data_IF_052072613667
#
_entry.id   IF_052072613667
#
_cell.length_a   1.000
_cell.length_b   1.000
_cell.length_c   1.000
_cell.angle_alpha   90.00
_cell.angle_beta   90.00
_cell.angle_gamma   90.00
#
_symmetry.space_group_name_H-M   'P 1'
#
loop_
_entity.id
_entity.type
_entity.pdbx_description
1 polymer ?
#
# COMPACT_ATOMS: atom_id res chain seq x y z
N UNK A 1 -1.69 -6.99 4.87
CA UNK A 1 -1.30 -5.03 5.17
C UNK A 1 -1.68 -4.08 4.70
N UNK A 2 -1.89 -3.14 5.63
CA UNK A 2 -2.24 -1.90 4.72
C UNK A 2 -1.02 -0.99 4.13
N UNK A 3 -1.09 0.34 4.08
CA UNK A 3 -0.73 1.42 3.42
C UNK A 3 0.24 1.21 4.61
N UNK A 4 -0.19 1.52 5.72
CA UNK A 4 0.74 2.27 6.67
C UNK A 4 1.66 0.60 7.27
N UNK A 5 1.61 -0.11 6.61
CA UNK A 5 2.44 -1.23 7.09
C UNK A 5 1.82 -2.20 8.45
N UNK A 6 0.57 -1.88 9.03
CA UNK A 6 -0.52 -2.59 9.75
C UNK A 6 -0.89 -3.94 9.07
N UNK A 7 -0.76 -4.74 10.47
CA UNK A 7 -1.44 -6.06 9.83
C UNK A 7 -2.87 -6.19 10.17
N UNK A 8 -3.69 -6.93 9.51
CA UNK A 8 -4.93 -7.02 9.85
C UNK A 8 -5.18 -8.61 9.56
N UNK A 9 -5.81 -9.11 10.82
CA UNK A 9 -6.22 -10.32 10.32
C UNK A 9 -7.21 -10.70 10.86
N UNK A 10 -8.15 -11.43 10.36
CA UNK A 10 -9.35 -11.82 10.42
C UNK A 10 -9.81 -13.20 11.25
N UNK A 11 -9.73 -13.43 12.05
CA UNK A 11 -10.09 -14.08 13.23
C UNK A 11 -11.53 -14.95 13.11
N UNK A 12 -11.46 -15.59 12.55
CA UNK A 12 -12.63 -16.47 12.41
C UNK A 12 -13.25 -17.56 14.02
N UNK A 13 -12.04 -17.98 14.82
CA UNK A 13 -12.42 -18.76 16.07
C UNK A 13 -12.16 -17.30 16.94
N UNK A 14 -11.92 -16.45 17.05
CA UNK A 14 -12.21 -15.59 17.76
C UNK A 14 -13.42 -14.64 17.90
N UNK A 15 -14.00 -14.40 16.44
CA UNK A 15 -15.12 -14.11 16.11
C UNK A 15 -14.76 -12.21 15.53
N UNK A 16 -13.73 -11.80 15.40
CA UNK A 16 -12.99 -10.24 15.46
C UNK A 16 -12.06 -10.43 14.66
N UNK A 17 -11.68 -9.01 14.15
CA UNK A 17 -10.91 -8.65 13.00
C UNK A 17 -9.66 -7.96 14.18
N UNK A 18 -8.63 -8.18 14.12
CA UNK A 18 -7.02 -7.60 14.96
C UNK A 18 -6.65 -6.86 13.76
N UNK A 19 -6.08 -5.75 14.65
CA UNK A 19 -4.97 -4.76 14.13
C UNK A 19 -3.82 -5.02 14.79
N UNK A 20 -2.43 -5.28 14.16
CA UNK A 20 -1.31 -5.51 14.87
C UNK A 20 -0.28 -4.37 14.52
N UNK A 21 0.31 -3.87 15.09
CA UNK A 21 1.64 -3.16 14.78
C UNK A 21 2.62 -3.57 14.73
N UNK A 22 3.11 -3.82 13.62
CA UNK A 22 4.51 -4.66 13.43
C UNK A 22 5.50 -4.21 14.15
N UNK A 23 5.79 -2.64 14.45
CA UNK A 23 7.02 -2.14 15.58
C UNK A 23 6.78 -1.83 16.46
N UNK A 24 5.64 -1.85 17.47
CA UNK A 24 5.09 -1.83 19.10
C UNK A 24 4.68 -2.79 19.17
N UNK A 25 4.70 -3.78 18.27
CA UNK A 25 3.75 -5.27 18.86
C UNK A 25 2.58 -5.06 19.63
N UNK A 26 1.95 -3.92 19.61
CA UNK A 26 0.35 -3.86 20.19
C UNK A 26 -0.65 -4.81 19.06
N UNK A 27 -1.09 -5.39 19.96
CA UNK A 27 -2.33 -6.31 19.07
C UNK A 27 -3.53 -5.23 19.60
N UNK A 28 -4.72 -5.25 18.65
CA UNK A 28 -5.92 -4.55 19.17
C UNK A 28 -6.97 -5.25 18.58
N UNK A 29 -7.85 -5.80 19.49
CA UNK A 29 -9.32 -6.27 19.14
C UNK A 29 -10.19 -5.31 18.27
N UNK A 30 -10.41 -4.96 17.45
CA UNK A 30 -11.88 -3.61 16.85
C UNK A 30 -12.97 -4.31 16.55
N UNK A 31 -13.08 -5.36 17.27
CA UNK A 31 -14.51 -5.83 16.68
C UNK A 31 -14.90 -6.89 15.60
N UNK A 32 -16.18 -6.88 15.38
CA UNK A 32 -16.46 -7.66 14.31
C UNK A 32 -17.56 -6.79 13.32
N UNK A 33 -18.17 -7.17 12.22
CA UNK A 33 -19.35 -6.19 11.31
C UNK A 33 -20.23 -7.72 11.41
N UNK A 34 -20.83 -7.64 10.43
CA UNK A 34 -22.21 -8.42 10.37
C UNK A 34 -21.92 -10.36 11.10
N UNK A 35 -20.57 -10.76 10.99
CA UNK A 35 -20.62 -12.23 11.30
C UNK A 35 -19.09 -12.58 11.84
N UNK A 36 -18.60 -13.96 11.20
CA UNK A 36 -17.21 -14.52 12.09
C UNK A 36 -16.63 -14.22 10.39
N UNK A 37 -15.73 -13.44 10.80
CA UNK A 37 -14.31 -12.30 10.00
C UNK A 37 -13.34 -13.80 9.27
N UNK A 38 -13.62 -14.09 7.64
CA UNK A 38 -12.95 -15.11 7.25
C UNK A 38 -11.94 -14.51 6.11
N UNK A 39 -12.66 -14.32 4.90
CA UNK A 39 -11.80 -13.53 3.50
C UNK A 39 -11.18 -12.05 4.25
N UNK A 40 -10.59 -11.96 3.86
CA UNK A 40 -10.19 -10.36 4.69
C UNK A 40 -9.08 -9.58 2.87
N UNK A 41 -9.38 -7.98 2.75
CA UNK A 41 -8.93 -7.43 1.89
C UNK A 41 -8.99 -6.25 2.38
N UNK A 42 -8.14 -5.28 1.90
CA UNK A 42 -7.98 -3.86 2.06
C UNK A 42 -8.05 -2.65 0.73
N UNK A 43 -9.27 -2.14 0.69
CA UNK A 43 -9.57 -1.27 -0.11
C UNK A 43 -8.34 -0.41 -0.83
N UNK A 44 -8.52 0.91 -1.58
CA UNK A 44 -8.46 1.81 -2.05
C UNK A 44 -7.93 2.96 -1.19
N UNK A 45 -8.55 2.85 -0.36
CA UNK A 45 -8.78 3.70 0.78
C UNK A 45 -8.38 3.75 1.78
N UNK A 46 -8.15 2.28 2.38
CA UNK A 46 -7.54 1.84 3.37
C UNK A 46 -8.70 1.51 4.70
N UNK A 47 -9.21 0.74 3.67
CA UNK A 47 -10.86 0.22 4.69
C UNK A 47 -10.53 -0.86 4.91
N UNK A 48 -11.06 -1.85 5.66
CA UNK A 48 -10.33 -3.19 5.84
C UNK A 48 -11.86 -4.30 5.48
N UNK A 49 -11.81 -4.86 4.40
CA UNK A 49 -13.06 -5.13 4.29
C UNK A 49 -12.74 -6.93 4.45
N UNK A 50 -14.43 -7.51 5.11
CA UNK A 50 -14.24 -8.50 5.42
C UNK A 50 -14.96 -9.61 5.14
N UNK A 51 -15.15 -10.78 4.37
CA UNK A 51 -16.04 -11.97 4.38
C UNK A 51 -16.57 -12.83 5.24
N UNK A 52 -17.89 -11.87 6.21
CA UNK A 52 -18.05 -12.42 7.43
C UNK A 52 -18.85 -14.31 7.46
N UNK A 53 -18.45 -14.78 6.42
CA UNK A 53 -18.94 -16.24 6.57
C UNK A 53 -20.61 -16.19 6.97
N UNK A 54 -21.64 -15.35 6.62
CA UNK A 54 -22.83 -15.30 6.50
C UNK A 54 -23.23 -14.82 5.19
N UNK A 55 -24.72 -13.77 5.27
CA UNK A 55 -25.46 -13.51 3.93
C UNK A 55 -25.12 -12.44 3.52
N UNK A 56 -23.80 -11.63 4.45
CA UNK A 56 -23.35 -10.55 4.54
C UNK A 56 -21.50 -10.23 4.16
N UNK A 57 -21.06 -9.24 3.89
CA UNK A 57 -19.56 -8.44 4.39
C UNK A 57 -19.55 -7.55 4.41
N UNK A 58 -18.86 -7.42 5.53
CA UNK A 58 -18.30 -6.05 6.36
C UNK A 58 -17.35 -5.22 6.29
N UNK A 59 -16.95 -3.86 6.08
CA UNK A 59 -15.81 -2.76 6.21
C UNK A 59 -16.17 -2.66 7.41
N UNK A 60 -14.74 -2.37 7.89
CA UNK A 60 -13.75 -1.61 8.80
C UNK A 60 -13.53 -0.53 8.81
N UNK A 61 -13.61 0.66 8.97
CA UNK A 61 -12.91 1.82 8.68
C UNK A 61 -12.27 2.30 9.85
N UNK A 62 -10.59 2.42 9.52
CA UNK A 62 -9.77 2.38 10.55
C UNK A 62 -9.53 3.68 11.01
N UNK A 63 -10.15 4.79 10.01
CA UNK A 63 -9.53 6.41 10.69
C UNK A 63 -11.04 6.70 11.44
N UNK A 64 -12.54 6.53 11.03
CA UNK A 64 -13.41 6.74 11.85
C UNK A 64 -14.15 5.80 12.95
N UNK A 65 -13.22 4.41 13.12
CA UNK A 65 -13.67 3.22 14.06
C UNK A 65 -14.85 3.07 13.89
N UNK A 66 -15.38 2.97 12.50
CA UNK A 66 -16.70 2.60 12.14
C UNK A 66 -16.90 1.34 11.00
N UNK A 67 -17.92 0.24 11.51
CA UNK A 67 -18.02 -0.86 10.66
C UNK A 67 -19.53 -0.53 10.34
N UNK A 68 -19.61 -1.24 8.62
CA UNK A 68 -20.60 -1.15 8.23
C UNK A 68 -20.88 -2.41 7.47
N UNK A 69 -21.86 -3.13 7.05
CA UNK A 69 -22.52 -4.06 6.71
C UNK A 69 -22.94 -4.17 5.22
N UNK A 70 -22.66 -5.16 4.51
CA UNK A 70 -23.16 -5.14 3.05
C UNK A 70 -23.83 -6.56 2.66
N UNK A 71 -25.18 -6.44 2.79
CA UNK A 71 -26.21 -7.92 2.49
C UNK A 71 -25.84 -8.00 1.23
N UNK A 72 -25.63 -9.08 0.38
CA UNK A 72 -25.29 -10.04 -0.56
C UNK A 72 -26.47 -11.20 -0.63
N UNK A 73 -27.30 -11.95 -0.01
CA UNK A 73 -27.95 -12.84 0.86
C UNK A 73 -27.27 -14.01 0.35
N UNK A 74 -26.09 -14.19 0.13
CA UNK A 74 -25.69 -15.69 -0.02
C UNK A 74 -24.03 -16.17 0.96
N UNK A 75 -23.86 -16.99 1.26
CA UNK A 75 -22.70 -17.17 2.50
C UNK A 75 -21.44 -16.40 1.63
N UNK A 76 -20.65 -15.85 2.08
CA UNK A 76 -19.24 -15.19 1.45
C UNK A 76 -18.30 -16.03 2.09
N UNK A 77 -17.19 -16.01 1.45
CA UNK A 77 -15.81 -17.05 1.90
C UNK A 77 -14.88 -15.75 1.20
N UNK A 78 -14.33 -15.94 0.11
CA UNK A 78 -13.20 -14.93 -0.13
C UNK A 78 -13.46 -13.53 -0.22
N UNK A 79 -12.73 -12.72 -0.35
CA UNK A 79 -13.23 -11.34 -0.90
C UNK A 79 -11.95 -11.04 -0.92
N UNK A 80 -11.80 -10.07 -2.18
CA UNK A 80 -10.89 -9.02 -3.19
C UNK A 80 -11.02 -7.84 -3.42
N UNK A 81 -10.30 -6.62 -3.64
CA UNK A 81 -10.59 -5.26 -4.09
C UNK A 81 -10.03 -5.26 -5.05
N UNK A 82 -10.89 -4.29 -5.78
CA UNK A 82 -9.81 -3.61 -7.10
C UNK A 82 -9.70 -2.38 -7.11
N UNK A 83 -8.92 -1.99 -8.30
CA UNK A 83 -8.39 -0.19 -8.14
C UNK A 83 -9.33 0.80 -8.93
N UNK A 84 -10.49 -0.29 -8.80
CA UNK A 84 -11.94 0.37 -9.84
C UNK A 84 -12.84 0.80 -8.69
N UNK A 85 -12.58 0.67 -7.85
CA UNK A 85 -13.25 1.35 -6.61
C UNK A 85 -14.51 0.01 -6.32
N UNK A 86 -14.24 -1.24 -6.58
CA UNK A 86 -14.84 -2.26 -6.18
C UNK A 86 -14.62 -2.90 -6.08
N UNK A 87 -15.71 -4.12 -4.68
CA UNK A 87 -14.81 -5.79 -3.89
C UNK A 87 -15.83 -6.64 -4.39
N UNK A 88 -15.08 -7.69 -4.64
CA UNK A 88 -15.59 -8.77 -5.04
C UNK A 88 -15.80 -9.99 -3.79
N UNK A 89 -16.76 -10.52 -3.78
CA UNK A 89 -17.02 -11.70 -2.99
C UNK A 89 -17.27 -13.29 -3.36
N UNK A 90 -16.39 -13.80 -3.22
CA UNK A 90 -16.77 -15.66 -3.74
C UNK A 90 -17.89 -15.87 -2.76
N UNK A 91 -18.53 -16.15 -3.19
CA UNK A 91 -20.15 -16.61 -2.92
C UNK A 91 -19.98 -18.65 -3.16
N UNK A 92 -20.20 -18.95 -2.24
CA UNK A 92 -19.81 -20.78 -2.23
C UNK A 92 -21.32 -21.35 -2.31
N UNK A 93 -22.19 -21.17 -2.06
CA UNK A 93 -23.23 -21.89 -2.09
C UNK A 93 -24.05 -21.34 -3.23
N UNK A 94 -23.72 -20.20 -3.58
CA UNK A 94 -24.70 -20.15 -5.02
C UNK A 94 -23.92 -19.82 -6.50
N UNK A 95 -22.23 -20.32 -6.29
CA UNK A 95 -21.17 -20.56 -7.33
C UNK A 95 -21.35 -18.98 -8.13
N UNK A 96 -21.24 -18.27 -7.37
CA UNK A 96 -20.97 -16.82 -7.59
C UNK A 96 -19.99 -15.66 -7.36
N UNK A 97 -19.85 -15.02 -7.90
CA UNK A 97 -19.05 -13.55 -7.39
C UNK A 97 -20.18 -12.70 -7.43
N UNK A 98 -20.25 -12.13 -5.71
CA UNK A 98 -21.00 -10.34 -6.20
C UNK A 98 -20.02 -9.56 -5.86
N UNK A 99 -20.25 -8.50 -7.13
CA UNK A 99 -19.62 -7.13 -7.41
C UNK A 99 -19.95 -6.36 -6.07
N UNK A 100 -19.49 -5.43 -5.24
CA UNK A 100 -19.66 -4.54 -4.56
C UNK A 100 -18.58 -3.04 -4.82
N UNK A 101 -19.75 -1.80 -4.99
CA UNK A 101 -19.10 -0.66 -4.76
C UNK A 101 -19.02 -0.14 -3.33
N UNK A 102 -17.33 0.11 -3.19
CA UNK A 102 -16.55 0.33 -2.35
C UNK A 102 -17.24 2.14 -1.16
N UNK A 103 -17.87 2.77 -2.77
CA UNK A 103 -18.04 3.77 -1.73
C UNK A 103 -19.51 3.91 -1.77
N UNK A 104 -20.87 3.60 -2.57
CA UNK A 104 -22.36 3.46 -1.96
C UNK A 104 -22.60 1.98 -1.61
N UNK A 105 -21.96 1.03 -1.40
CA UNK A 105 -21.87 0.28 -0.45
C UNK A 105 -23.11 -0.46 -0.74
N UNK A 106 -23.11 -0.90 -2.46
CA UNK A 106 -24.48 -1.08 -3.05
C UNK A 106 -23.49 -3.06 -3.65
N UNK A 107 -24.49 -3.63 -3.61
CA UNK A 107 -24.52 -4.52 -4.53
C UNK A 107 -25.09 -4.73 -5.86
N UNK A 108 -23.72 -4.43 -6.91
CA UNK A 108 -23.95 -4.12 -8.17
C UNK A 108 -24.79 -5.03 -9.16
N UNK A 109 -24.06 -6.41 -8.46
CA UNK A 109 -24.41 -7.82 -9.49
C UNK A 109 -23.77 -8.47 -8.84
N UNK A 110 -24.37 -9.90 -8.88
CA UNK A 110 -23.87 -11.61 -9.48
C UNK A 110 -23.86 -12.18 -10.26
N UNK A 111 -22.40 -12.06 -10.36
CA UNK A 111 -21.94 -12.83 -11.21
C UNK A 111 -21.75 -14.13 -10.93
N UNK A 112 -22.45 -15.12 -11.83
CA UNK A 112 -22.78 -16.52 -11.69
C UNK A 112 -21.10 -17.10 -12.75
N UNK A 113 -20.59 -18.13 -12.08
CA UNK A 113 -19.59 -18.83 -12.33
C UNK A 113 -20.17 -20.08 -13.00
N UNK A 114 -21.09 -20.36 -13.10
CA UNK A 114 -22.18 -21.94 -13.51
C UNK A 114 -22.00 -22.98 -11.86
N UNK A 115 -22.77 -24.02 -12.16
CA UNK A 115 -23.47 -24.53 -11.68
C UNK A 115 -22.19 -25.24 -10.25
N UNK A 116 -22.34 -25.82 -9.00
CA UNK A 116 -21.30 -26.87 -8.30
C UNK A 116 -19.64 -26.64 -8.18
N UNK A 117 -19.28 -25.13 -8.73
CA UNK A 117 -18.55 -24.73 -8.17
C UNK A 117 -17.96 -24.57 -7.27
N UNK A 118 -18.86 -23.90 -6.31
CA UNK A 118 -18.55 -23.76 -4.65
C UNK A 118 -16.84 -22.96 -4.58
N UNK A 119 -16.87 -21.72 -4.99
CA UNK A 119 -16.42 -20.73 -4.82
C UNK A 119 -15.23 -20.16 -3.61
N UNK A 120 -14.09 -20.46 -3.10
CA UNK A 120 -13.56 -20.59 -1.48
C UNK A 120 -12.32 -18.81 -1.79
N UNK A 121 -11.71 -19.05 -2.75
CA UNK A 121 -10.68 -18.04 -2.92
C UNK A 121 -10.86 -17.22 -3.96
N UNK A 122 -10.34 -15.85 -3.67
CA UNK A 122 -10.99 -14.89 -4.90
C UNK A 122 -9.67 -13.93 -5.09
N UNK A 123 -9.54 -13.50 -6.00
CA UNK A 123 -8.36 -12.27 -5.97
C UNK A 123 -8.62 -11.70 -7.43
N UNK A 124 -7.88 -10.29 -8.00
CA UNK A 124 -7.91 -9.94 -8.61
C UNK A 124 -6.93 -9.48 -9.41
N UNK A 125 -6.49 -9.92 -10.94
CA UNK A 125 -5.23 -9.81 -11.56
C UNK A 125 -4.63 -8.21 -12.17
N UNK A 126 -3.64 -8.32 -12.67
CA UNK A 126 -3.00 -7.11 -13.21
C UNK A 126 -4.14 -6.35 -14.31
N UNK A 127 -4.68 -7.49 -15.05
CA UNK A 127 -5.48 -6.74 -16.34
C UNK A 127 -7.00 -6.20 -15.43
N UNK A 128 -6.83 -6.64 -14.13
CA UNK A 128 -8.48 -6.01 -13.65
C UNK A 128 -9.65 -7.84 -13.59
N UNK A 129 -9.08 -8.07 -14.37
CA UNK A 129 -9.94 -9.47 -14.43
C UNK A 129 -9.96 -10.08 -12.68
N UNK A 130 -11.02 -10.85 -12.44
CA UNK A 130 -11.42 -11.75 -11.09
C UNK A 130 -11.15 -12.78 -11.36
N UNK A 131 -10.43 -13.09 -10.47
CA UNK A 131 -9.96 -14.68 -10.35
C UNK A 131 -10.56 -15.69 -8.93
N UNK A 132 -11.69 -16.68 -9.31
CA UNK A 132 -12.31 -17.39 -8.32
C UNK A 132 -11.94 -18.72 -8.20
N UNK A 133 -11.26 -19.50 -7.25
CA UNK A 133 -10.65 -20.22 -6.97
C UNK A 133 -11.88 -21.63 -6.41
N UNK A 134 -12.30 -22.63 -7.47
CA UNK A 134 -13.72 -23.25 -7.45
C UNK A 134 -13.65 -25.08 -6.71
N UNK A 135 -13.73 -24.59 -4.94
CA UNK A 135 -12.67 -26.27 -4.07
C UNK A 135 -13.81 -27.46 -4.53
N UNK A 136 -14.98 -27.56 -5.35
CA UNK A 136 -16.07 -28.54 -5.91
C UNK A 136 -15.44 -28.64 -7.55
N UNK A 137 -15.35 -28.45 -7.86
CA UNK A 137 -15.10 -27.99 -9.55
C UNK A 137 -13.34 -28.02 -9.26
N UNK A 138 -12.36 -28.46 -9.02
CA UNK A 138 -11.26 -28.64 -9.28
C UNK A 138 -10.64 -27.34 -10.18
N UNK A 139 -11.16 -26.17 -10.33
CA UNK A 139 -10.22 -25.51 -11.20
C UNK A 139 -10.69 -23.86 -10.66
N UNK A 140 -9.97 -22.63 -11.49
CA UNK A 140 -10.08 -21.37 -11.03
C UNK A 140 -11.08 -20.63 -12.43
N UNK A 141 -11.75 -20.08 -12.03
CA UNK A 141 -12.69 -19.25 -13.10
C UNK A 141 -12.16 -17.61 -13.15
N UNK A 142 -11.80 -17.56 -14.19
CA UNK A 142 -11.70 -16.22 -14.54
C UNK A 142 -12.91 -15.62 -15.38
N UNK A 143 -13.08 -13.95 -14.35
CA UNK A 143 -14.12 -13.19 -14.64
C UNK A 143 -13.90 -11.98 -15.23
N UNK A 144 -14.36 -11.83 -16.24
CA UNK A 144 -14.90 -9.82 -16.59
C UNK A 144 -15.48 -9.07 -15.99
N UNK A 145 -15.01 -8.38 -14.92
CA UNK A 145 -16.04 -7.56 -14.19
C UNK A 145 -17.07 -6.62 -15.21
N UNK A 146 -16.14 -6.32 -15.91
CA UNK A 146 -16.71 -4.71 -16.88
C UNK A 146 -18.04 -5.54 -17.69
N UNK A 147 -17.89 -6.89 -18.34
CA UNK A 147 -18.95 -7.26 -18.66
C UNK A 147 -20.08 -8.17 -17.70
N UNK A 148 -19.18 -8.06 -16.59
CA UNK A 148 -19.90 -9.62 -15.66
C UNK A 148 -20.21 -10.78 -16.24
N UNK A 149 -18.88 -11.01 -17.12
CA UNK A 149 -19.17 -12.79 -18.06
C UNK A 149 -17.85 -13.56 -17.54
N UNK A 150 -17.95 -14.84 -17.39
CA UNK A 150 -16.88 -15.69 -17.43
C UNK A 150 -16.41 -15.44 -18.82
N UNK A 151 -14.64 -15.27 -18.26
CA UNK A 151 -13.70 -15.71 -19.83
C UNK A 151 -13.39 -17.04 -20.07
N UNK A 152 -12.62 -17.73 -18.88
CA UNK A 152 -12.20 -18.95 -19.09
C UNK A 152 -12.86 -19.91 -17.83
N UNK A 153 -12.42 -21.04 -17.83
CA UNK A 153 -12.23 -21.96 -16.52
C UNK A 153 -11.09 -23.24 -17.00
N UNK A 154 -10.38 -23.10 -15.65
CA UNK A 154 -8.99 -23.64 -16.09
C UNK A 154 -8.62 -24.81 -14.87
N UNK A 155 -8.21 -25.69 -15.10
CA UNK A 155 -7.99 -26.65 -14.07
C UNK A 155 -6.89 -26.81 -12.85
N UNK A 156 -6.91 -26.67 -11.66
CA UNK A 156 -6.08 -26.75 -11.18
C UNK A 156 -5.71 -27.48 -9.99
N UNK A 157 -6.13 -29.08 -10.43
CA UNK A 157 -6.32 -30.25 -9.45
C UNK A 157 -7.27 -30.04 -8.61
N UNK A 158 -7.08 -31.17 -7.72
CA UNK A 158 -7.87 -31.83 -7.20
C UNK A 158 -8.14 -30.93 -5.45
N UNK A 159 -9.68 -30.61 -5.41
CA UNK A 159 -10.25 -29.85 -4.00
C UNK A 159 -9.05 -28.72 -4.05
N UNK A 160 -8.75 -27.81 -4.40
CA UNK A 160 -7.77 -26.75 -4.35
C UNK A 160 -8.78 -25.99 -3.42
N UNK A 161 -8.39 -25.54 -2.08
CA UNK A 161 -8.17 -24.58 -1.13
C UNK A 161 -7.42 -23.03 -0.94
N UNK A 162 -8.11 -22.11 -1.26
CA UNK A 162 -6.95 -20.86 -0.87
C UNK A 162 -7.59 -20.48 0.21
N UNK A 163 -7.50 -20.31 1.46
CA UNK A 163 -7.68 -19.14 2.78
C UNK A 163 -7.56 -17.84 2.31
N UNK A 164 -8.91 -17.29 1.58
CA UNK A 164 -8.87 -16.54 1.44
C UNK A 164 -8.52 -15.21 0.42
N UNK A 165 -7.43 -14.68 0.48
CA UNK A 165 -6.25 -13.92 -0.50
C UNK A 165 -5.71 -14.70 -1.19
N UNK A 166 -5.70 -14.66 -2.28
CA UNK A 166 -4.09 -14.80 -3.36
C UNK A 166 -3.42 -13.46 -3.60
N UNK A 167 -3.18 -12.96 -2.62
CA UNK A 167 -3.15 -11.69 -2.40
C UNK A 167 -1.87 -10.86 -3.04
N UNK A 168 -1.12 -11.75 -4.08
CA UNK A 168 -0.21 -11.38 -4.63
C UNK A 168 0.19 -9.99 -5.30
N UNK A 169 -0.95 -9.89 -6.34
CA UNK A 169 -1.59 -8.74 -6.57
C UNK A 169 -2.01 -7.22 -5.80
N UNK A 170 -2.97 -7.58 -5.55
CA UNK A 170 -4.04 -6.36 -4.88
C UNK A 170 -2.74 -5.57 -3.50
N UNK A 171 -1.64 -6.51 -2.96
CA UNK A 171 -0.92 -5.75 -2.09
C UNK A 171 -0.36 -4.51 -3.54
N UNK A 172 0.01 -4.92 -4.63
CA UNK A 172 1.15 -3.95 -5.32
C UNK A 172 0.06 -3.06 -5.59
N UNK A 173 -1.26 -3.32 -6.04
CA UNK A 173 -2.43 -2.37 -6.35
C UNK A 173 -2.64 -0.95 -5.46
N UNK A 174 -2.20 -1.76 -3.98
CA UNK A 174 -2.25 -0.36 -3.22
C UNK A 174 -0.98 0.08 -2.61
N UNK A 175 -0.15 -0.69 -2.58
CA UNK A 175 1.58 0.19 -2.69
C UNK A 175 1.80 -0.01 -3.86
N UNK A 176 1.50 1.40 -4.11
CA UNK A 176 2.23 2.02 -5.50
C UNK A 176 3.65 2.15 -4.51
N UNK A 177 4.61 1.40 -5.24
CA UNK A 177 5.97 1.16 -4.88
C UNK A 177 6.60 2.34 -4.83
N UNK A 178 6.79 2.67 -2.95
CA UNK A 178 7.47 3.96 -2.15
C UNK A 178 8.66 3.21 -2.23
N UNK A 179 9.53 4.07 -2.08
CA UNK A 179 11.02 3.63 -1.85
C UNK A 179 11.53 5.22 -1.78
N UNK A 180 12.54 5.26 -0.53
CA UNK A 180 13.81 6.27 -0.36
C UNK A 180 14.92 6.53 -0.61
N UNK A 181 15.84 6.89 -0.67
CA UNK A 181 17.35 7.19 -0.79
C UNK A 181 17.20 8.41 -0.44
N UNK A 182 18.46 8.57 0.30
CA UNK A 182 19.22 8.72 1.74
C UNK A 182 20.74 9.36 0.88
N UNK A 183 21.07 10.23 1.24
CA UNK A 183 21.98 10.98 0.80
C UNK A 183 23.06 12.04 1.53
N UNK A 184 24.21 11.67 2.30
CA UNK A 184 24.88 12.79 3.31
C UNK A 184 25.70 13.70 2.70
N UNK A 185 25.82 14.87 2.54
CA UNK A 185 26.85 15.54 2.29
C UNK A 185 27.45 16.27 3.10
N UNK A 186 28.87 16.27 2.69
CA UNK A 186 30.05 16.94 4.14
C UNK A 186 30.96 17.37 3.35
N UNK A 187 31.83 18.03 3.89
CA UNK A 187 33.61 18.45 3.65
C UNK A 187 34.17 16.88 4.35
N UNK A 188 34.97 16.67 3.30
CA UNK A 188 35.98 15.62 3.40
C UNK A 188 35.85 14.02 3.26
N UNK A 189 34.73 13.89 2.39
CA UNK A 189 34.45 12.28 1.27
C UNK A 189 34.45 11.16 2.38
N UNK A 190 34.40 10.08 2.15
CA UNK A 190 34.29 9.01 2.64
C UNK A 190 35.33 8.65 2.71
N UNK A 191 36.32 8.20 3.85
CA UNK A 191 37.81 8.24 4.38
C UNK A 191 38.35 9.22 4.60
N UNK A 192 38.30 10.31 4.74
CA UNK A 192 39.01 11.82 5.13
C UNK A 192 39.11 11.31 6.54
N UNK A 193 39.97 11.12 7.37
CA UNK A 193 40.38 12.22 8.86
C UNK A 193 39.99 13.33 8.80
N UNK A 194 38.71 13.99 9.31
CA UNK A 194 38.58 15.12 9.41
C UNK A 194 39.76 15.85 10.25
N UNK A 195 40.25 16.52 9.99
CA UNK A 195 41.40 17.16 10.45
C UNK A 195 40.48 18.10 11.18
N UNK A 196 40.14 18.43 12.77
CA UNK A 196 39.88 19.38 13.70
C UNK A 196 39.62 21.15 12.83
N UNK A 197 38.68 21.22 11.63
CA UNK A 197 38.45 22.61 11.59
C UNK A 197 37.42 22.63 12.16
N UNK A 198 37.61 24.05 12.58
CA UNK A 198 36.72 25.08 13.14
C UNK A 198 35.79 25.44 12.00
N UNK A 199 35.50 24.71 11.15
CA UNK A 199 34.85 25.22 9.55
C UNK A 199 33.14 24.61 9.75
N UNK A 200 32.07 25.23 9.52
CA UNK A 200 30.83 24.94 8.98
C UNK A 200 30.53 25.32 7.65
N UNK A 201 29.32 24.65 6.93
CA UNK A 201 28.61 25.09 5.71
C UNK A 201 27.59 25.64 5.85
N UNK A 202 26.90 26.70 5.58
CA UNK A 202 25.93 27.21 5.12
C UNK A 202 25.46 26.72 3.88
N UNK A 203 24.69 26.11 3.99
CA UNK A 203 23.89 25.08 3.34
C UNK A 203 23.06 26.05 2.24
N UNK A 204 22.59 26.51 0.49
CA UNK A 204 22.09 27.32 0.23
C UNK A 204 21.09 26.56 -0.55
N UNK A 205 21.29 25.38 -1.11
CA UNK A 205 20.46 24.69 -2.01
C UNK A 205 20.69 23.22 -2.29
N UNK A 206 19.66 22.22 -2.83
CA UNK A 206 19.35 20.90 -3.03
C UNK A 206 19.28 20.99 -4.50
N UNK A 207 20.06 20.18 -5.34
CA UNK A 207 20.02 20.44 -6.41
C UNK A 207 19.37 18.88 -6.74
N UNK A 208 18.43 18.60 -7.21
CA UNK A 208 17.76 17.22 -7.99
C UNK A 208 17.27 17.15 -9.37
N UNK A 209 18.21 16.49 -9.93
CA UNK A 209 17.64 16.23 -11.80
C UNK A 209 16.52 14.72 -11.56
N UNK A 210 15.62 14.66 -11.77
CA UNK A 210 14.59 13.47 -12.36
C UNK A 210 13.26 13.73 -13.07
N UNK A 211 12.94 12.25 -13.42
CA UNK A 211 11.98 12.15 -14.00
C UNK A 211 10.51 11.43 -13.63
N UNK A 212 9.73 12.23 -13.16
CA UNK A 212 8.33 11.38 -12.99
C UNK A 212 7.47 11.10 -13.97
N UNK A 213 7.12 9.85 -14.35
CA UNK A 213 6.45 9.31 -15.38
C UNK A 213 5.27 9.59 -15.12
N UNK A 214 3.89 10.18 -15.63
CA UNK A 214 2.79 10.06 -15.34
C UNK A 214 2.43 10.63 -14.16
N UNK A 215 1.85 10.01 -13.15
CA UNK A 215 1.05 10.72 -11.74
C UNK A 215 1.98 10.23 -10.45
N UNK A 216 3.19 9.92 -11.14
CA UNK A 216 4.25 9.80 -10.41
C UNK A 216 4.86 11.15 -9.41
N UNK A 217 5.41 10.64 -8.45
CA UNK A 217 6.14 12.21 -7.83
C UNK A 217 7.30 11.85 -7.05
N UNK A 218 8.15 12.98 -6.48
CA UNK A 218 9.06 13.26 -5.66
C UNK A 218 8.55 13.93 -4.51
N UNK A 219 9.07 13.86 -2.91
CA UNK A 219 8.74 14.43 -2.10
C UNK A 219 10.42 14.74 -1.31
N UNK A 220 11.28 15.43 -0.54
CA UNK A 220 12.11 15.49 0.36
C UNK A 220 12.00 16.05 1.54
N UNK A 221 12.86 15.42 2.49
CA UNK A 221 13.09 16.17 3.67
C UNK A 221 15.02 16.44 3.83
N UNK A 222 15.60 17.25 4.68
CA UNK A 222 16.90 17.41 4.73
C UNK A 222 16.72 17.25 6.59
N UNK A 223 17.93 17.24 6.87
CA UNK A 223 18.79 17.46 8.43
C UNK A 223 19.94 17.85 8.11
N UNK A 224 20.75 18.37 9.15
CA UNK A 224 21.86 19.18 9.46
C UNK A 224 22.69 18.67 10.41
N UNK A 225 24.10 18.50 10.60
CA UNK A 225 24.64 17.82 12.14
C UNK A 225 25.68 18.38 11.88
N UNK A 226 26.75 18.78 13.18
CA UNK A 226 28.25 18.81 13.13
C UNK A 226 28.74 17.86 13.15
N UNK A 227 28.00 16.44 13.63
CA UNK A 227 28.85 15.27 13.66
C UNK A 227 27.92 14.37 13.11
N UNK A 228 28.42 13.25 12.43
CA UNK A 228 28.12 12.64 11.56
C UNK A 228 27.51 11.14 12.48
N UNK A 229 28.09 10.90 14.03
CA UNK A 229 27.06 10.02 15.05
C UNK A 229 26.38 11.37 15.27
N UNK A 230 26.11 12.35 15.52
CA UNK A 230 24.60 12.81 16.28
C UNK A 230 23.59 12.69 14.86
N UNK A 231 23.98 12.06 13.42
CA UNK A 231 23.24 12.59 12.25
C UNK A 231 21.76 11.63 12.38
N UNK A 232 21.80 10.62 13.61
CA UNK A 232 20.50 9.77 13.23
C UNK A 232 19.32 10.37 14.43
N UNK A 233 20.14 11.33 15.33
CA UNK A 233 19.03 11.63 16.23
C UNK A 233 18.88 12.96 16.03
N UNK A 234 19.06 13.27 14.83
CA UNK A 234 19.00 14.76 14.58
C UNK A 234 17.72 15.07 13.97
N UNK A 235 17.12 15.84 14.64
CA UNK A 235 15.23 15.91 13.74
C UNK A 235 15.48 16.08 12.34
N UNK A 236 13.99 15.46 11.66
CA UNK A 236 14.20 15.65 10.15
C UNK A 236 13.59 16.90 10.08
N UNK A 237 13.82 18.11 9.32
CA UNK A 237 13.38 19.07 8.23
C UNK A 237 11.72 18.68 8.35
N UNK A 238 10.63 19.30 8.23
CA UNK A 238 8.92 18.92 7.43
C UNK A 238 9.40 18.49 5.92
N UNK A 239 8.61 17.34 5.72
CA UNK A 239 8.84 17.05 4.54
C UNK A 239 8.29 17.89 3.49
N UNK A 240 8.76 18.76 2.48
CA UNK A 240 8.42 19.03 1.33
C UNK A 240 8.13 18.48 0.17
N UNK A 241 7.38 18.97 -0.86
CA UNK A 241 6.61 18.74 -2.52
C UNK A 241 4.92 18.21 -2.41
N UNK A 242 4.59 17.51 -2.69
CA UNK A 242 5.04 16.84 -4.41
C UNK A 242 6.13 17.76 -5.27
N UNK A 243 6.90 17.59 -5.68
CA UNK A 243 8.17 18.33 -6.90
C UNK A 243 7.07 17.88 -8.57
N UNK A 244 6.88 18.88 -9.20
CA UNK A 244 7.67 18.85 -10.44
C UNK A 244 8.63 18.90 -10.83
N UNK A 245 9.64 18.61 -11.85
CA UNK A 245 10.70 18.65 -12.75
C UNK A 245 11.28 20.02 -12.60
N UNK A 246 10.57 20.73 -12.38
CA UNK A 246 11.37 22.50 -12.92
C UNK A 246 11.40 22.83 -11.76
N UNK A 247 11.45 22.54 -10.47
CA UNK A 247 11.46 23.29 -9.05
C UNK A 247 12.53 23.27 -8.41
N UNK A 248 13.51 22.27 -9.05
CA UNK A 248 14.58 22.77 -8.72
C UNK A 248 15.51 23.66 -9.21
N UNK A 249 16.77 24.17 -8.60
CA UNK A 249 17.46 23.86 -7.26
C UNK A 249 16.22 24.07 -6.13
N UNK A 250 16.16 23.39 -5.06
CA UNK A 250 15.47 23.57 -3.39
C UNK A 250 16.12 24.56 -2.77
N UNK A 251 15.34 25.86 -3.07
CA UNK A 251 16.77 26.84 -1.80
C UNK A 251 16.33 26.60 -0.28
N UNK A 252 17.68 26.77 0.73
CA UNK A 252 17.64 26.42 1.63
C UNK A 252 18.21 27.88 2.83
N UNK A 253 17.16 28.12 3.33
CA UNK A 253 17.58 29.34 4.14
C UNK A 253 17.93 29.22 5.63
N UNK A 254 19.03 29.38 6.32
CA UNK A 254 19.79 29.34 7.22
C UNK A 254 19.79 28.07 7.81
N UNK A 255 20.38 27.30 7.11
CA UNK A 255 20.38 25.56 6.93
C UNK A 255 22.20 25.67 7.34
N UNK A 256 22.87 25.68 8.70
CA UNK A 256 24.42 25.67 9.01
C UNK A 256 23.98 24.03 9.26
N UNK A 257 26.05 23.60 9.33
CA UNK A 257 26.06 22.63 9.86
C UNK A 257 26.87 21.59 8.78
N UNK A 258 27.98 21.17 9.37
CA UNK A 258 29.14 20.21 8.84
C UNK A 258 28.40 19.33 7.54
N UNK A 259 27.34 18.88 7.77
CA UNK A 259 26.95 17.62 7.21
C UNK A 259 25.38 18.37 7.08
N UNK A 260 24.97 17.25 5.60
CA UNK A 260 23.74 18.11 5.44
C UNK A 260 23.20 16.55 4.67
N UNK A 261 22.12 15.52 5.41
CA UNK A 261 21.40 14.89 5.19
C UNK A 261 20.25 15.00 4.30
N UNK A 262 19.90 14.38 3.07
CA UNK A 262 18.60 14.60 2.02
C UNK A 262 18.12 13.29 2.25
N UNK A 263 17.19 13.33 2.46
CA UNK A 263 15.86 11.94 1.98
C UNK A 263 15.10 12.19 1.09
N UNK A 264 15.37 11.35 -0.22
CA UNK A 264 14.26 11.99 -1.33
C UNK A 264 13.29 10.69 -1.07
N UNK A 265 12.10 11.16 -1.15
CA UNK A 265 11.14 9.54 -1.35
C UNK A 265 10.31 10.19 -2.62
N UNK A 266 10.55 8.62 -3.10
CA UNK A 266 9.62 8.16 -4.35
C UNK A 266 8.49 7.92 -4.20
N UNK A 267 7.26 8.08 -4.84
CA UNK A 267 6.00 7.42 -5.42
C UNK A 267 5.79 7.01 -6.74
N UNK A 268 5.67 5.32 -7.25
CA UNK A 268 5.15 5.38 -8.56
C UNK A 268 3.86 6.02 -8.42
N UNK A 269 3.63 5.86 -9.72
CA UNK A 269 2.42 6.42 -10.81
C UNK A 269 1.48 5.04 -10.33
N UNK A 270 0.01 5.23 -11.05
CA UNK A 270 -0.75 4.21 -10.98
C UNK A 270 -0.57 3.16 -11.38
N UNK A 271 0.39 3.44 -12.63
CA UNK A 271 0.52 2.39 -13.56
C UNK A 271 2.18 1.25 -13.03
N UNK A 272 2.23 1.82 -12.12
CA UNK A 272 3.40 1.42 -11.42
C UNK A 272 5.40 2.00 -12.01
N UNK A 273 4.95 3.01 -12.72
CA UNK A 273 6.22 3.81 -13.07
C UNK A 273 6.78 4.61 -12.34
N UNK A 274 7.58 4.42 -12.13
CA UNK A 274 9.23 4.27 -10.89
C UNK A 274 9.18 6.37 -11.15
N UNK A 275 9.48 7.53 -10.44
CA UNK A 275 10.60 7.76 -10.63
C UNK A 275 12.05 7.89 -10.92
N UNK A 276 13.01 8.09 -11.64
CA UNK A 276 14.20 8.24 -11.67
C UNK A 276 14.36 9.21 -11.56
N UNK A 277 15.73 9.20 -10.47
CA UNK A 277 16.45 10.16 -9.94
C UNK A 277 17.93 10.21 -10.59
N UNK A 278 18.04 10.96 -11.26
CA UNK A 278 19.35 10.97 -12.27
C UNK A 278 20.72 11.25 -11.76
N UNK A 279 20.21 12.78 -10.49
CA UNK A 279 21.72 12.66 -9.84
C UNK A 279 21.02 13.61 -8.78
N UNK A 280 21.81 13.71 -7.36
CA UNK A 280 21.55 14.59 -6.41
C UNK A 280 22.53 15.42 -5.92
N UNK A 281 22.69 16.63 -5.50
CA UNK A 281 23.63 17.44 -4.77
C UNK A 281 23.15 18.18 -4.55
N UNK A 282 24.12 18.95 -3.79
CA UNK A 282 23.73 20.40 -2.87
C UNK A 282 24.97 21.46 -2.96
N UNK A 283 24.91 22.33 -2.66
CA UNK A 283 25.72 23.35 -2.55
C UNK A 283 25.53 24.30 -1.50
N UNK A 284 26.53 24.64 -0.92
CA UNK A 284 26.51 25.87 0.25
C UNK A 284 28.34 26.45 0.62
N UNK A 285 28.39 27.54 1.23
CA UNK A 285 29.15 28.17 1.41
C UNK A 285 30.30 27.24 3.07
N UNK A 286 31.67 27.45 2.96
CA UNK A 286 31.87 26.71 3.62
C UNK A 286 32.13 28.31 5.12
N UNK A 287 32.08 28.67 6.02
CA UNK A 287 32.39 28.81 6.86
C UNK A 287 33.46 28.97 7.52
N UNK A 288 33.94 29.73 8.41
CA UNK A 288 35.13 29.57 9.33
C UNK A 288 34.61 29.72 10.85
N UNK A 289 34.46 28.98 11.37
CA UNK A 289 33.84 29.41 12.99
C UNK A 289 35.19 30.31 13.96
N UNK A 290 35.12 31.77 14.13
CA UNK A 290 35.86 32.26 14.76
C UNK A 290 36.09 32.09 16.17
#
# INVERSE_FOLDING_TARGET
IDQKGIIWIAGRGCSALLRVDPVTKAVQNVGKGGGSPYGINVDMFGRIWVADTTTSSSRYDPVTNKWVTVKHNNRSRGIATSNDGHVYVALDTTSSVAKINVITLTVMSHISLGSGRYPVGIAVDYDGFVWAVNQQKASATKVNPNTNSVVGEYSVGKGPYTYSDMTGYTLHNYTAPKGDFQHTFGYGGWGGTVAETKTTTEWEQIDLEFVTPEDSFIDLRYRVADDLKLMDTTPWSKKVGPFPPNKFPYKLQGVKGRFLQVEVFMQASKNKISPVIKSLAAKGKTIVLQ
#
